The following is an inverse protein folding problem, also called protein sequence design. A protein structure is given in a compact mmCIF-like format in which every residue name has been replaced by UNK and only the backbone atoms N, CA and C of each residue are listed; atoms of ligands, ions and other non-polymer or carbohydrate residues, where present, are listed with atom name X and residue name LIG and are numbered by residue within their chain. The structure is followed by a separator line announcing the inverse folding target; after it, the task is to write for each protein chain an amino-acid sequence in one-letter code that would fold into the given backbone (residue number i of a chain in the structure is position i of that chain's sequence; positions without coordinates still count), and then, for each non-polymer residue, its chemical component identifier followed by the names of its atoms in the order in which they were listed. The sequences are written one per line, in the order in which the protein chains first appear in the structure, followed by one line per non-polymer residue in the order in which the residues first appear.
data_IF_166096634891
#
_entry.id   IF_166096634891
#
_cell.length_a   1.000
_cell.length_b   1.000
_cell.length_c   1.000
_cell.angle_alpha   90.00
_cell.angle_beta   90.00
_cell.angle_gamma   90.00
#
_symmetry.space_group_name_H-M   'P 1'
#
loop_
_entity.id
_entity.type
_entity.pdbx_description
1 polymer ?
#
# COMPACT_ATOMS: atom_id res chain seq x y z
N UNK A 1 -31.41 -32.01 8.00
CA UNK A 1 -30.95 -30.78 7.49
C UNK A 1 -29.47 -31.09 7.48
N UNK A 2 -28.75 -31.43 6.52
CA UNK A 2 -27.28 -31.75 6.49
C UNK A 2 -26.00 -31.38 7.32
N UNK A 3 -25.37 -31.46 8.49
CA UNK A 3 -25.07 -30.55 9.56
C UNK A 3 -23.89 -30.21 9.28
N UNK A 4 -22.35 -31.19 8.04
CA UNK A 4 -21.80 -30.71 7.46
C UNK A 4 -22.27 -29.52 6.38
N UNK A 5 -23.19 -29.18 6.23
CA UNK A 5 -23.31 -27.78 5.06
C UNK A 5 -23.05 -26.45 5.91
N UNK A 6 -23.92 -27.03 7.39
CA UNK A 6 -23.76 -25.64 7.77
C UNK A 6 -22.21 -25.46 8.69
N UNK A 7 -21.59 -26.46 9.35
CA UNK A 7 -19.98 -26.38 9.47
C UNK A 7 -19.06 -26.12 8.26
N UNK A 8 -19.42 -26.34 7.14
CA UNK A 8 -18.39 -25.82 5.62
C UNK A 8 -18.93 -24.04 5.52
N UNK A 9 -20.23 -23.76 5.79
CA UNK A 9 -20.82 -22.33 5.64
C UNK A 9 -20.16 -21.58 6.75
N UNK A 10 -19.92 -21.73 8.19
CA UNK A 10 -19.16 -20.87 9.23
C UNK A 10 -17.69 -21.18 9.19
N UNK A 11 -17.13 -21.74 8.66
CA UNK A 11 -15.65 -21.92 8.26
C UNK A 11 -15.34 -20.94 6.85
N UNK A 12 -16.36 -20.90 6.29
CA UNK A 12 -15.89 -20.05 4.97
C UNK A 12 -16.65 -18.24 5.54
N UNK A 13 -17.23 -17.97 6.33
CA UNK A 13 -17.14 -17.01 7.02
C UNK A 13 -16.27 -16.15 7.86
N UNK A 14 -15.99 -17.31 8.78
CA UNK A 14 -14.41 -16.84 9.85
C UNK A 14 -13.30 -16.25 8.45
N UNK A 15 -12.81 -16.33 7.35
CA UNK A 15 -11.50 -16.43 6.53
C UNK A 15 -12.31 -15.14 5.82
N UNK A 16 -13.12 -14.48 5.87
CA UNK A 16 -13.86 -13.03 5.26
C UNK A 16 -12.88 -11.69 6.12
N UNK A 17 -13.43 -12.08 7.63
CA UNK A 17 -13.02 -10.84 8.53
C UNK A 17 -11.67 -10.51 8.08
N UNK A 18 -11.54 -9.85 7.04
CA UNK A 18 -9.99 -9.21 6.83
C UNK A 18 -9.98 -8.23 8.19
N UNK A 19 -8.87 -7.72 8.66
CA UNK A 19 -9.40 -6.70 10.09
C UNK A 19 -9.07 -5.31 9.09
N UNK A 20 -9.55 -4.86 9.87
CA UNK A 20 -9.73 -3.14 8.99
C UNK A 20 -8.08 -2.39 8.80
N UNK A 21 -7.90 -2.14 7.87
CA UNK A 21 -6.06 -1.47 7.31
C UNK A 21 -6.20 -0.17 8.51
N UNK A 22 -4.89 -0.11 9.09
CA UNK A 22 -4.69 1.13 9.30
C UNK A 22 -4.18 2.36 8.30
N UNK A 23 -4.79 3.39 7.69
CA UNK A 23 -4.49 4.64 6.90
C UNK A 23 -3.10 5.37 7.48
N UNK A 24 -2.07 5.74 7.04
CA UNK A 24 -0.94 6.45 7.12
C UNK A 24 -1.00 7.21 5.74
N UNK A 25 -1.59 8.32 6.29
CA UNK A 25 -1.11 9.43 5.12
C UNK A 25 0.49 10.11 5.24
N UNK A 26 1.39 10.51 4.36
CA UNK A 26 2.49 11.23 4.66
C UNK A 26 2.04 12.22 3.64
N UNK A 27 2.01 13.49 4.23
CA UNK A 27 2.39 14.79 3.38
C UNK A 27 3.28 15.36 3.20
N UNK A 28 4.25 15.62 1.98
CA UNK A 28 5.58 16.38 2.08
C UNK A 28 5.73 17.67 1.74
N UNK A 29 5.39 19.01 2.22
CA UNK A 29 5.28 20.50 1.63
C UNK A 29 6.59 20.61 0.81
N UNK A 30 6.04 21.44 -0.50
CA UNK A 30 7.14 21.67 -1.39
C UNK A 30 7.80 20.72 -1.85
N UNK A 31 7.75 19.95 -2.01
CA UNK A 31 8.47 18.53 -2.40
C UNK A 31 8.44 18.16 -4.03
N UNK A 32 9.32 18.50 -4.84
CA UNK A 32 9.48 18.14 -6.31
C UNK A 32 9.36 16.85 -6.66
N UNK A 33 9.23 16.58 -7.57
CA UNK A 33 9.38 15.28 -8.96
C UNK A 33 10.08 14.65 -8.83
N UNK A 34 11.64 15.19 -8.79
CA UNK A 34 13.11 14.55 -8.84
C UNK A 34 13.44 14.75 -7.55
N UNK A 35 12.87 14.53 -6.32
CA UNK A 35 13.39 14.51 -5.13
C UNK A 35 14.10 13.00 -4.43
N UNK A 36 13.11 12.03 -4.72
CA UNK A 36 13.33 11.08 -4.61
C UNK A 36 14.34 10.01 -5.09
N UNK A 37 15.14 9.48 -4.51
CA UNK A 37 16.18 8.31 -5.24
C UNK A 37 15.53 7.49 -6.75
N UNK A 38 14.19 7.36 -6.04
CA UNK A 38 13.06 5.87 -7.00
C UNK A 38 12.56 6.50 -7.98
N UNK A 39 13.21 8.08 -8.22
CA UNK A 39 12.37 8.96 -9.16
C UNK A 39 13.65 9.64 -10.23
N UNK A 40 14.90 9.05 -9.74
CA UNK A 40 15.98 9.23 -11.01
C UNK A 40 16.94 10.50 -9.89
N UNK A 41 16.63 10.90 -8.89
CA UNK A 41 17.79 11.85 -8.05
C UNK A 41 19.22 10.93 -7.82
N UNK A 42 20.19 11.61 -8.29
CA UNK A 42 21.89 10.94 -8.21
C UNK A 42 22.02 11.33 -6.86
N UNK A 43 21.95 12.42 -6.56
CA UNK A 43 22.25 12.97 -5.38
C UNK A 43 21.51 12.74 -3.99
N UNK A 44 20.65 12.26 -3.95
CA UNK A 44 19.41 12.07 -2.71
C UNK A 44 19.73 10.98 -2.29
N UNK A 45 19.69 10.28 -1.13
CA UNK A 45 19.49 9.03 -1.01
C UNK A 45 18.39 8.68 -0.18
N UNK A 46 17.58 8.02 -0.89
CA UNK A 46 15.89 7.98 0.13
C UNK A 46 15.74 6.54 0.41
N UNK A 47 16.26 5.56 0.89
CA UNK A 47 16.58 3.87 1.10
C UNK A 47 14.97 3.69 1.52
N UNK A 48 14.38 4.29 2.13
CA UNK A 48 12.87 3.90 2.97
C UNK A 48 11.56 3.86 2.06
N UNK A 49 12.34 5.16 1.32
CA UNK A 49 11.20 5.53 0.39
C UNK A 49 11.20 4.43 -0.99
N UNK A 50 12.15 4.47 -1.80
CA UNK A 50 13.27 3.31 -2.55
C UNK A 50 12.52 1.96 -2.05
N UNK A 51 12.49 1.39 -0.91
CA UNK A 51 11.94 0.04 -0.24
C UNK A 51 10.05 0.34 -0.41
N UNK A 52 9.76 1.43 -0.41
CA UNK A 52 7.83 1.48 -0.32
C UNK A 52 8.02 1.81 -1.64
N UNK A 53 8.85 2.28 -2.58
CA UNK A 53 8.05 2.28 -4.32
C UNK A 53 8.47 1.07 -4.44
N UNK A 54 9.44 0.14 -4.23
CA UNK A 54 9.61 -1.54 -4.86
C UNK A 54 8.52 -2.74 -4.53
N UNK A 55 8.30 -1.99 -2.72
CA UNK A 55 7.14 -2.95 -2.17
C UNK A 55 5.82 -2.29 -2.76
N UNK A 56 5.44 -1.87 -3.20
CA UNK A 56 4.17 -1.16 -3.25
C UNK A 56 4.06 -0.14 -4.56
N UNK A 57 3.65 0.52 -5.04
CA UNK A 57 3.33 1.21 -6.28
C UNK A 57 3.53 2.27 -6.22
N UNK A 58 4.51 3.05 -7.05
CA UNK A 58 4.86 4.17 -7.79
C UNK A 58 4.41 4.90 -8.57
N UNK A 59 3.48 5.98 -8.42
CA UNK A 59 3.05 6.81 -9.91
C UNK A 59 3.89 7.61 -10.58
N UNK A 60 4.27 7.22 -11.44
CA UNK A 60 5.07 7.87 -12.48
C UNK A 60 4.53 9.22 -13.41
N UNK A 61 2.99 9.49 -12.80
CA UNK A 61 2.25 10.71 -13.67
C UNK A 61 0.99 10.74 -12.55
N UNK A 62 1.80 11.64 -11.53
CA UNK A 62 0.51 12.46 -10.31
C UNK A 62 0.42 13.91 -10.56
N UNK A 63 -0.41 14.64 -10.90
CA UNK A 63 -0.79 15.16 -10.81
C UNK A 63 -1.40 16.01 -9.65
N UNK A 64 -1.44 17.71 -9.57
CA UNK A 64 -2.02 18.70 -8.51
C UNK A 64 -2.71 19.26 -9.67
N UNK A 65 -4.16 20.06 -8.74
CA UNK A 65 -5.25 21.12 -9.29
C UNK A 65 -4.25 22.18 -9.31
#
# INVERSE_FOLDING_TARGET
MKPYLVILTLLLHASLYAAQPNLVLVFIDDMGWGDFSCFGNKDARTPHIDRMAKEGIRFEQFYVN
#
